data_IF_706478051078
#
_entry.id   IF_706478051078
#
_cell.length_a   1.000
_cell.length_b   1.000
_cell.length_c   1.000
_cell.angle_alpha   90.00
_cell.angle_beta   90.00
_cell.angle_gamma   90.00
#
_symmetry.space_group_name_H-M   'P 1'
#
loop_
_entity.id
_entity.type
_entity.pdbx_description
1 polymer ?
#
# COMPACT_ATOMS: atom_id res chain seq x y z
N UNK A 1 -8.27 12.31 35.39
CA UNK A 1 -8.04 10.87 35.21
C UNK A 1 -6.90 10.65 34.55
N UNK A 2 -5.42 10.86 34.18
CA UNK A 2 -4.08 10.88 33.92
C UNK A 2 -3.46 10.32 34.17
N UNK A 3 -3.60 8.67 34.81
CA UNK A 3 -2.37 7.94 35.14
C UNK A 3 -2.06 7.14 34.07
N UNK A 4 -2.34 7.06 32.73
CA UNK A 4 -1.83 6.08 31.71
C UNK A 4 -1.44 7.19 30.47
N UNK A 5 -1.06 8.18 30.59
CA UNK A 5 -0.27 9.33 30.15
C UNK A 5 1.67 8.87 30.41
N UNK A 6 1.16 8.43 31.59
CA UNK A 6 2.92 8.12 32.35
C UNK A 6 3.68 6.89 31.39
N UNK A 7 2.37 6.30 30.63
CA UNK A 7 2.91 4.53 30.44
C UNK A 7 2.80 5.12 28.80
N UNK A 8 2.08 6.07 28.16
CA UNK A 8 1.95 6.66 26.69
C UNK A 8 2.74 5.60 25.91
N UNK A 9 4.45 6.04 26.03
CA UNK A 9 5.43 5.07 25.14
C UNK A 9 5.54 3.91 25.13
N UNK A 10 5.02 3.08 26.20
CA UNK A 10 5.10 2.03 25.99
C UNK A 10 3.40 1.38 24.77
N UNK A 11 3.41 2.12 24.85
CA UNK A 11 2.03 1.77 23.63
C UNK A 11 2.59 2.01 22.15
N UNK A 12 2.40 1.26 21.23
CA UNK A 12 3.06 0.83 20.07
C UNK A 12 2.46 2.49 19.28
N UNK A 13 1.10 2.51 19.74
CA UNK A 13 0.20 3.54 18.70
C UNK A 13 1.30 5.14 19.00
N UNK A 14 1.75 5.37 20.38
CA UNK A 14 2.75 6.32 20.51
C UNK A 14 4.14 6.59 19.50
N UNK A 15 4.39 5.51 18.83
CA UNK A 15 5.49 5.43 18.10
C UNK A 15 4.79 5.60 15.93
N UNK A 16 3.88 4.63 16.12
CA UNK A 16 3.19 4.44 14.69
C UNK A 16 2.28 5.41 14.30
N UNK A 17 1.91 6.42 15.26
CA UNK A 17 1.59 7.82 14.92
C UNK A 17 2.32 8.64 14.25
N UNK A 18 3.91 8.40 13.88
CA UNK A 18 4.89 9.25 13.57
C UNK A 18 5.23 9.34 11.85
N UNK A 19 4.14 7.52 11.26
CA UNK A 19 4.66 7.59 10.49
C UNK A 19 3.60 7.06 9.53
N UNK A 20 3.39 6.96 7.59
CA UNK A 20 2.72 6.75 7.25
C UNK A 20 2.53 5.21 7.10
N UNK A 21 1.45 4.27 7.77
CA UNK A 21 1.29 3.36 7.61
C UNK A 21 0.34 2.20 6.93
N UNK A 22 -1.00 3.55 6.95
CA UNK A 22 -1.91 2.80 5.15
C UNK A 22 -2.72 2.46 5.96
N UNK A 23 -3.31 2.10 7.13
CA UNK A 23 -3.81 1.17 8.09
C UNK A 23 -3.40 0.04 8.17
N UNK A 24 -2.29 -0.47 7.91
CA UNK A 24 -1.20 -1.67 8.55
C UNK A 24 -0.30 -1.17 9.79
N UNK A 25 -2.22 -1.84 10.85
CA UNK A 25 -1.49 -1.55 12.41
C UNK A 25 -1.71 -3.59 12.95
N UNK A 26 -1.19 -4.43 11.95
CA UNK A 26 -1.66 -5.72 12.42
C UNK A 26 -0.65 -6.31 11.80
N UNK A 27 0.23 -7.46 11.38
CA UNK A 27 1.35 -8.34 11.10
C UNK A 27 -0.15 -9.45 9.49
N UNK A 28 -1.13 -9.33 10.08
CA UNK A 28 -2.34 -9.87 9.26
C UNK A 28 -2.22 -10.08 7.75
N UNK A 29 -1.32 -8.77 7.37
CA UNK A 29 -1.16 -8.80 5.81
C UNK A 29 0.01 -9.33 5.18
N UNK A 30 1.00 -9.66 6.15
CA UNK A 30 2.27 -10.18 6.27
C UNK A 30 1.95 -11.66 5.97
N UNK A 31 1.15 -11.88 7.37
CA UNK A 31 0.55 -13.65 7.66
C UNK A 31 0.39 -13.98 6.54
N UNK A 32 -0.65 -13.51 5.56
CA UNK A 32 -1.48 -13.72 4.47
C UNK A 32 -0.24 -13.72 3.47
N UNK A 33 0.43 -12.97 3.26
CA UNK A 33 1.22 -13.23 1.73
C UNK A 33 1.93 -14.92 2.21
N UNK A 34 2.74 -14.61 3.19
CA UNK A 34 3.45 -15.92 3.75
C UNK A 34 2.57 -17.10 3.83
N UNK A 35 1.08 -17.12 4.10
CA UNK A 35 0.20 -18.09 3.95
C UNK A 35 -0.07 -18.50 2.29
N UNK A 36 0.01 -17.01 1.44
CA UNK A 36 0.13 -17.44 0.18
C UNK A 36 1.20 -18.12 -0.63
N UNK A 37 2.37 -18.06 -0.14
CA UNK A 37 3.74 -18.37 -0.20
C UNK A 37 3.55 -19.85 -0.45
N UNK A 38 3.28 -20.48 0.96
CA UNK A 38 3.34 -21.39 1.90
C UNK A 38 2.27 -22.17 0.58
N UNK A 39 0.69 -22.34 0.45
CA UNK A 39 -0.17 -22.59 -0.42
C UNK A 39 0.67 -22.90 -1.64
N UNK A 40 1.34 -22.20 -2.59
CA UNK A 40 2.17 -22.24 -3.96
C UNK A 40 2.91 -23.71 -3.41
N UNK A 41 3.73 -23.77 -2.39
CA UNK A 41 5.03 -24.50 -2.19
C UNK A 41 4.60 -25.92 -2.07
N UNK A 42 3.14 -25.89 -1.36
CA UNK A 42 3.05 -27.27 -0.66
C UNK A 42 3.23 -28.04 0.32
N UNK A 43 4.97 -27.77 -0.08
CA UNK A 43 5.51 -28.57 0.76
C UNK A 43 6.63 -28.09 1.82
N UNK A 44 7.13 -28.60 2.86
CA UNK A 44 8.14 -27.99 3.93
C UNK A 44 9.70 -28.48 3.31
N UNK A 45 9.57 -29.31 2.34
CA UNK A 45 10.70 -29.60 2.06
C UNK A 45 10.80 -29.97 0.70
N UNK A 46 11.62 -29.62 -0.28
CA UNK A 46 12.27 -29.07 -1.73
C UNK A 46 13.40 -29.03 -2.31
N UNK A 47 13.55 -29.92 -3.34
CA UNK A 47 14.54 -29.35 -4.10
C UNK A 47 14.52 -27.63 -4.62
N UNK A 48 16.00 -27.04 -4.47
CA UNK A 48 15.73 -25.76 -4.50
C UNK A 48 15.37 -25.31 -5.97
N UNK A 49 15.66 -25.72 -6.37
CA UNK A 49 15.34 -25.20 -8.41
C UNK A 49 13.51 -25.87 -8.24
N UNK A 50 13.17 -26.83 -7.76
CA UNK A 50 11.63 -27.00 -7.50
C UNK A 50 10.64 -25.69 -6.81
N UNK A 51 11.80 -25.04 -5.68
CA UNK A 51 11.41 -24.48 -4.71
C UNK A 51 11.30 -22.83 -5.64
N UNK A 52 12.33 -22.58 -6.35
CA UNK A 52 12.56 -21.55 -6.98
C UNK A 52 11.35 -21.38 -7.97
N UNK A 53 11.19 -22.18 -9.09
CA UNK A 53 10.42 -22.15 -10.26
C UNK A 53 8.92 -22.43 -9.54
N UNK A 54 8.11 -22.92 -8.24
CA UNK A 54 7.09 -22.45 -7.51
C UNK A 54 6.95 -21.16 -7.19
N UNK A 55 7.88 -20.36 -6.91
CA UNK A 55 7.97 -18.83 -6.30
C UNK A 55 8.19 -18.06 -7.81
N UNK A 56 8.74 -18.55 -8.85
CA UNK A 56 8.54 -17.65 -10.04
C UNK A 56 6.79 -17.38 -10.33
N UNK A 57 6.47 -19.01 -10.66
CA UNK A 57 5.18 -19.08 -10.63
C UNK A 57 4.40 -18.05 -10.21
N UNK A 58 4.33 -18.23 -8.46
CA UNK A 58 3.42 -17.60 -7.90
C UNK A 58 3.67 -15.99 -7.62
N UNK A 59 4.87 -15.95 -8.07
CA UNK A 59 4.78 -14.24 -8.45
C UNK A 59 4.75 -13.38 -9.46
N UNK A 60 4.49 -14.34 -11.37
CA UNK A 60 3.47 -14.09 -12.26
C UNK A 60 2.34 -14.00 -11.91
N UNK A 61 1.56 -14.71 -11.09
CA UNK A 61 0.48 -15.32 -10.53
C UNK A 61 -0.25 -13.76 -9.87
N UNK A 62 0.78 -13.39 -9.30
CA UNK A 62 0.18 -11.77 -8.28
C UNK A 62 0.46 -10.71 -9.47
N UNK A 63 1.35 -10.63 -10.03
CA UNK A 63 1.73 -9.99 -11.17
C UNK A 63 0.45 -9.88 -11.69
N UNK A 64 -0.11 -10.99 -12.54
CA UNK A 64 -1.01 -10.87 -13.27
C UNK A 64 -2.57 -10.32 -12.68
N UNK A 65 -2.63 -10.95 -11.54
CA UNK A 65 -3.72 -10.48 -10.48
C UNK A 65 -3.56 -9.19 -10.44
N UNK A 66 -2.76 -8.30 -9.79
CA UNK A 66 -2.65 -7.11 -9.69
C UNK A 66 -2.82 -6.20 -10.70
N UNK A 67 -2.26 -6.31 -11.82
CA UNK A 67 -2.55 -5.57 -13.38
C UNK A 67 -4.14 -5.54 -13.72
N UNK A 68 -4.84 -7.16 -13.52
CA UNK A 68 -6.23 -7.51 -13.93
C UNK A 68 -6.70 -6.24 -13.36
N UNK A 69 -6.53 -6.57 -11.61
CA UNK A 69 -7.01 -6.02 -10.03
C UNK A 69 -7.01 -4.23 -10.68
N UNK A 70 -5.70 -3.85 -11.43
CA UNK A 70 -5.75 -2.22 -11.05
C UNK A 70 -6.35 -1.92 -12.86
N UNK A 71 -6.84 -2.46 -13.67
CA UNK A 71 -7.17 -2.37 -14.64
C UNK A 71 -8.81 -2.26 -14.12
N UNK A 72 -9.30 -3.17 -13.06
CA UNK A 72 -10.64 -3.28 -13.48
C UNK A 72 -11.04 -1.50 -12.05
N UNK A 73 -9.67 -1.45 -11.53
CA UNK A 73 -10.18 0.11 -10.24
C UNK A 73 -10.02 0.91 -11.41
N UNK A 74 -9.27 1.03 -12.56
CA UNK A 74 -9.45 2.21 -13.53
C UNK A 74 -10.90 2.17 -14.39
N UNK A 75 -11.54 0.59 -14.45
CA UNK A 75 -12.83 0.97 -15.42
C UNK A 75 -13.89 1.00 -14.33
N UNK A 76 -13.61 0.96 -12.93
CA UNK A 76 -14.45 1.06 -12.09
C UNK A 76 -14.62 2.54 -11.18
N UNK A 77 -15.42 3.59 -12.18
CA UNK A 77 -15.67 4.49 -10.85
C UNK A 77 -17.05 4.52 -10.11
N UNK A 78 -16.62 5.39 -9.23
CA UNK A 78 -17.89 5.06 -8.20
C UNK A 78 -19.13 5.88 -9.08
N UNK A 79 -20.37 5.65 -9.29
CA UNK A 79 -21.37 6.38 -9.50
C UNK A 79 -21.81 7.59 -8.65
N UNK A 80 -22.31 8.85 -9.33
CA UNK A 80 -22.84 9.92 -8.32
C UNK A 80 -21.83 10.46 -7.26
N UNK A 81 -20.28 10.49 -7.63
CA UNK A 81 -19.24 11.12 -6.89
C UNK A 81 -19.65 12.76 -6.68
N UNK A 82 -19.49 13.34 -5.50
CA UNK A 82 -18.97 14.79 -5.84
C UNK A 82 -18.32 16.03 -6.09
N UNK A 83 -18.86 16.80 -6.86
CA UNK A 83 -17.59 17.26 -8.19
C UNK A 83 -15.87 17.39 -7.91
N UNK A 84 -15.92 17.94 -5.98
CA UNK A 84 -14.90 17.93 -6.01
C UNK A 84 -13.64 16.97 -5.79
N UNK A 85 -14.27 15.44 -6.35
CA UNK A 85 -13.61 14.33 -6.40
C UNK A 85 -13.49 13.78 -7.98
N UNK A 86 -14.15 14.79 -9.30
CA UNK A 86 -14.02 14.21 -10.49
C UNK A 86 -12.90 14.03 -10.96
N UNK A 87 -11.82 15.03 -10.49
CA UNK A 87 -10.64 14.98 -11.30
C UNK A 87 -9.66 14.09 -10.65
N UNK A 88 -10.27 13.69 -9.74
CA UNK A 88 -9.26 12.59 -8.44
C UNK A 88 -9.80 10.32 -9.00
N UNK A 89 -11.40 11.10 -9.60
CA UNK A 89 -11.52 9.53 -9.77
C UNK A 89 -10.88 8.82 -10.76
N UNK A 90 -10.98 7.50 -10.92
CA UNK A 90 -10.24 6.76 -11.66
C UNK A 90 -8.45 6.69 -11.81
N UNK A 91 -7.78 7.93 -11.20
CA UNK A 91 -6.70 8.19 -10.81
C UNK A 91 -5.89 7.99 -9.78
N UNK A 92 -6.82 7.75 -8.58
CA UNK A 92 -6.26 6.81 -7.03
C UNK A 92 -6.99 5.37 -6.91
N UNK A 93 -6.71 5.16 -6.46
CA UNK A 93 -7.01 3.35 -6.06
C UNK A 93 -8.58 3.80 -5.04
N UNK A 94 -9.78 3.07 -5.72
CA UNK A 94 -10.94 2.73 -4.94
C UNK A 94 -10.82 2.57 -3.35
N UNK A 95 -10.05 2.46 -2.92
CA UNK A 95 -9.83 1.82 -1.59
C UNK A 95 -9.96 3.85 -0.96
N UNK A 96 -8.45 4.47 -1.37
CA UNK A 96 -8.65 5.24 -0.98
C UNK A 96 -9.72 6.53 -1.20
N UNK A 97 -10.31 6.94 -2.51
CA UNK A 97 -11.71 7.05 -2.81
C UNK A 97 -12.58 7.50 -1.73
N UNK A 98 -13.20 6.05 -1.61
CA UNK A 98 -14.20 5.55 -0.69
C UNK A 98 -13.70 5.96 1.00
N UNK A 99 -12.50 5.64 1.60
CA UNK A 99 -11.61 6.29 2.83
C UNK A 99 -12.14 8.10 2.81
N UNK A 100 -11.33 8.83 1.43
CA UNK A 100 -12.23 9.95 1.54
C UNK A 100 -13.21 10.84 1.45
N UNK A 101 -14.37 9.83 0.64
CA UNK A 101 -15.84 9.98 0.66
C UNK A 101 -16.22 9.94 2.40
N UNK A 102 -15.89 8.91 3.04
CA UNK A 102 -15.61 8.74 4.26
C UNK A 102 -15.86 10.31 5.27
N UNK A 103 -14.28 10.48 5.11
CA UNK A 103 -14.14 11.92 5.38
C UNK A 103 -15.10 13.07 5.14
N UNK A 104 -15.12 13.40 3.73
CA UNK A 104 -16.30 14.05 3.20
C UNK A 104 -17.74 13.87 3.90
N UNK A 105 -18.11 12.96 4.25
CA UNK A 105 -19.65 13.00 4.89
C UNK A 105 -19.51 13.17 6.22
N UNK A 106 -18.17 13.12 6.79
CA UNK A 106 -18.08 14.01 8.28
C UNK A 106 -17.95 15.88 8.45
N UNK A 107 -17.81 16.17 7.03
CA UNK A 107 -18.35 17.84 7.01
C UNK A 107 -19.65 18.27 7.62
N UNK A 108 -20.92 17.36 7.81
CA UNK A 108 -21.82 18.01 8.16
C UNK A 108 -22.21 17.92 9.45
N UNK A 109 -21.00 17.35 10.38
CA UNK A 109 -20.97 17.31 11.51
C UNK A 109 -20.37 18.52 12.15
N UNK A 110 -20.32 18.88 13.42
CA UNK A 110 -19.32 19.35 13.63
C UNK A 110 -18.16 19.54 14.11
N UNK A 111 -16.90 20.03 13.55
CA UNK A 111 -15.61 19.84 13.39
C UNK A 111 -14.76 19.79 14.62
N UNK A 112 -14.54 18.53 15.47
CA UNK A 112 -13.28 18.54 16.34
C UNK A 112 -11.78 18.83 15.54
N UNK A 113 -10.97 20.07 16.48
CA UNK A 113 -9.84 20.18 15.79
C UNK A 113 -9.42 19.44 15.21
N UNK A 114 -8.30 20.08 14.03
CA UNK A 114 -7.55 18.51 13.16
C UNK A 114 -6.24 18.19 13.85
N UNK A 115 -6.08 16.73 14.32
CA UNK A 115 -5.07 16.92 14.74
C UNK A 115 -3.82 16.94 13.63
N UNK A 116 -4.16 16.27 12.38
CA UNK A 116 -3.35 15.77 11.00
C UNK A 116 -3.21 14.14 11.22
N UNK A 117 -2.89 13.53 11.82
CA UNK A 117 -2.83 12.44 12.07
C UNK A 117 -3.48 11.40 11.31
N UNK A 118 -4.98 11.36 10.95
CA UNK A 118 -5.75 10.77 9.89
C UNK A 118 -5.00 11.47 8.41
N UNK A 119 -4.49 11.98 7.83
CA UNK A 119 -3.36 12.44 7.02
C UNK A 119 -2.49 11.64 6.62
N UNK A 120 -1.71 11.93 7.85
CA UNK A 120 -0.09 11.05 7.80
C UNK A 120 -0.45 10.23 8.42
N UNK A 121 -1.26 9.07 8.53
CA UNK A 121 -1.13 7.62 8.68
C UNK A 121 -1.71 7.25 7.50
N UNK A 122 -2.46 7.84 6.88
CA UNK A 122 -3.40 7.00 5.89
C UNK A 122 -2.98 7.67 4.71
N UNK A 123 -2.04 9.01 4.77
CA UNK A 123 -1.48 9.44 2.98
C UNK A 123 -3.24 9.97 2.35
N UNK A 124 -4.12 10.54 3.13
CA UNK A 124 -5.18 11.00 2.43
C UNK A 124 -5.86 12.29 3.12
N UNK A 125 -6.59 13.39 2.57
CA UNK A 125 -7.17 14.23 3.24
C UNK A 125 -7.70 13.65 4.18
N UNK A 126 -7.90 14.25 5.21
CA UNK A 126 -8.92 14.20 7.05
C UNK A 126 -10.06 15.38 6.40
N UNK A 127 -11.12 15.58 6.89
CA UNK A 127 -12.03 16.29 7.37
C UNK A 127 -11.92 17.52 6.79
N UNK A 128 -10.83 18.46 8.08
CA UNK A 128 -10.40 19.69 7.85
C UNK A 128 -9.70 19.98 6.44
N UNK A 129 -8.59 19.01 5.73
CA UNK A 129 -8.58 19.41 4.35
C UNK A 129 -9.42 19.67 3.35
N UNK A 130 -9.86 18.88 3.40
CA UNK A 130 -11.14 18.65 2.50
C UNK A 130 -12.06 20.23 2.62
N UNK A 131 -12.72 21.00 4.28
CA UNK A 131 -13.34 21.82 4.18
C UNK A 131 -12.36 22.88 3.90
N UNK A 132 -11.03 22.98 3.63
CA UNK A 132 -9.73 24.35 3.24
C UNK A 132 -10.29 24.07 1.89
N UNK A 133 -10.11 22.91 1.48
CA UNK A 133 -10.21 22.85 -0.25
C UNK A 133 -11.23 23.40 -0.97
N UNK A 134 -12.43 22.14 0.04
CA UNK A 134 -13.34 23.22 -0.78
C UNK A 134 -14.64 24.68 -0.43
N UNK A 135 -13.26 25.24 0.61
CA UNK A 135 -14.24 26.40 0.96
C UNK A 135 -12.86 27.88 -0.10
N UNK A 136 -11.61 27.15 -0.55
CA UNK A 136 -11.13 27.83 -1.56
C UNK A 136 -11.46 27.37 -2.93
N UNK A 137 -12.85 27.16 -3.20
CA UNK A 137 -13.40 26.43 -4.62
C UNK A 137 -12.35 25.79 -5.08
N UNK A 138 -11.73 25.17 -4.23
CA UNK A 138 -10.60 23.62 -4.96
C UNK A 138 -11.29 22.47 -5.52
N UNK A 139 -10.70 21.57 -6.51
CA UNK A 139 -11.05 20.11 -6.88
C UNK A 139 -10.14 19.57 -5.91
N UNK A 140 -10.12 18.48 -5.85
CA UNK A 140 -9.08 17.34 -5.80
C UNK A 140 -8.21 17.35 -6.35
N UNK A 141 -6.79 16.81 -6.16
CA UNK A 141 -5.81 16.17 -6.77
C UNK A 141 -5.24 15.50 -6.55
N UNK A 142 -4.73 14.14 -7.37
CA UNK A 142 -3.71 13.43 -7.07
C UNK A 142 -2.73 13.58 -6.12
N UNK A 143 -1.60 14.51 -6.06
CA UNK A 143 -1.52 15.17 -5.41
C UNK A 143 -1.70 15.51 -3.71
N UNK A 144 -2.71 15.84 -3.76
CA UNK A 144 -3.29 15.74 -2.09
C UNK A 144 -3.43 14.48 -1.50
N UNK A 145 -3.15 12.81 -2.44
CA UNK A 145 -3.30 11.50 -1.87
C UNK A 145 -1.56 11.58 -2.43
N UNK A 146 -1.00 10.61 -0.83
CA UNK A 146 0.24 9.55 -0.82
C UNK A 146 0.14 9.13 -2.22
N UNK A 147 1.65 8.78 -2.63
CA UNK A 147 2.03 8.48 -4.13
C UNK A 147 1.70 6.83 -3.80
N UNK A 148 1.31 6.11 -3.03
CA UNK A 148 0.74 4.79 -2.64
C UNK A 148 -0.37 4.35 -3.29
N UNK A 149 -1.27 5.61 -3.38
CA UNK A 149 -2.72 5.46 -3.48
C UNK A 149 -2.86 5.87 -5.14
N UNK A 150 -1.95 6.18 -5.90
CA UNK A 150 -2.26 6.73 -6.91
C UNK A 150 -2.08 5.30 -7.86
N UNK A 151 -2.96 5.37 -8.76
CA UNK A 151 -2.95 4.47 -9.90
C UNK A 151 -2.10 4.66 -11.35
N UNK A 152 -1.67 5.76 -11.67
CA UNK A 152 -0.55 5.82 -12.28
C UNK A 152 0.83 5.31 -11.61
N UNK A 153 1.78 4.51 -11.95
CA UNK A 153 3.08 4.23 -11.52
C UNK A 153 3.74 5.09 -12.45
N UNK A 154 4.35 6.38 -11.61
CA UNK A 154 5.25 6.73 -12.01
C UNK A 154 6.80 6.32 -12.05
N UNK A 155 7.43 5.48 -12.80
CA UNK A 155 8.92 4.64 -12.53
C UNK A 155 9.98 5.50 -11.87
N UNK A 156 9.57 6.64 -11.70
CA UNK A 156 10.81 8.13 -12.05
C UNK A 156 11.19 7.91 -10.26
N UNK A 157 10.95 7.29 -9.52
CA UNK A 157 11.31 7.16 -8.03
C UNK A 157 11.73 5.86 -7.31
N UNK A 158 12.15 4.92 -8.25
CA UNK A 158 12.64 3.86 -8.51
C UNK A 158 13.77 3.92 -9.75
N UNK A 159 15.04 4.60 -9.25
CA UNK A 159 16.09 3.64 -9.90
C UNK A 159 15.98 2.55 -10.22
N UNK A 160 16.13 2.32 -11.38
CA UNK A 160 15.96 0.79 -11.68
C UNK A 160 16.98 0.06 -11.48
N UNK A 161 17.23 -0.70 -10.08
CA UNK A 161 18.31 -1.17 -9.22
C UNK A 161 18.17 -1.98 -10.36
N UNK A 162 19.32 -2.42 -10.95
CA UNK A 162 20.01 -3.50 -11.74
C UNK A 162 20.43 -4.69 -10.84
N UNK A 163 19.41 -5.30 -11.28
CA UNK A 163 20.01 -6.17 -10.17
C UNK A 163 20.75 -7.29 -11.22
N UNK A 164 21.40 -7.03 -12.09
CA UNK A 164 21.69 -7.87 -13.23
C UNK A 164 23.11 -8.74 -12.48
N UNK A 165 24.04 -7.90 -11.86
CA UNK A 165 25.35 -7.78 -11.76
C UNK A 165 24.86 -8.60 -10.50
N UNK A 166 23.91 -8.62 -9.61
CA UNK A 166 23.69 -9.34 -8.46
C UNK A 166 23.31 -10.99 -8.75
N UNK A 167 22.34 -11.04 -10.41
CA UNK A 167 22.24 -12.81 -10.67
C UNK A 167 23.52 -13.39 -11.19
N UNK A 168 24.30 -12.21 -11.19
CA UNK A 168 25.39 -12.72 -12.12
C UNK A 168 26.52 -13.39 -11.23
N UNK A 169 26.46 -12.97 -10.14
CA UNK A 169 27.34 -13.01 -9.24
C UNK A 169 26.82 -13.88 -7.92
N UNK A 170 25.58 -14.27 -8.15
CA UNK A 170 25.04 -15.60 -7.38
C UNK A 170 25.35 -16.42 -8.69
N UNK A 171 24.88 -16.61 -9.57
CA UNK A 171 25.25 -17.71 -10.97
C UNK A 171 26.52 -18.16 -10.58
N UNK A 172 27.46 -17.42 -10.79
CA UNK A 172 28.97 -18.25 -10.70
C UNK A 172 29.02 -18.49 -9.48
N UNK A 173 28.26 -17.91 -8.24
CA UNK A 173 28.75 -18.52 -6.52
C UNK A 173 28.10 -20.07 -6.80
N UNK A 174 27.20 -20.11 -7.72
CA UNK A 174 26.47 -21.65 -7.95
C UNK A 174 27.55 -22.57 -8.54
N UNK A 175 27.82 -21.93 -10.15
CA UNK A 175 28.52 -22.51 -10.40
C UNK A 175 30.06 -22.95 -9.88
N UNK A 176 30.40 -22.58 -8.82
CA UNK A 176 31.91 -22.71 -8.13
C UNK A 176 31.07 -23.73 -7.27
N UNK A 177 29.97 -24.35 -6.77
CA UNK A 177 30.07 -24.80 -5.84
C UNK A 177 30.18 -26.59 -6.51
N UNK A 178 31.06 -27.41 -5.58
CA UNK A 178 31.03 -28.75 -5.76
C UNK A 178 30.44 -29.68 -6.44
N UNK A 179 30.38 -30.15 -7.23
CA UNK A 179 29.02 -31.34 -7.85
C UNK A 179 28.97 -31.90 -6.66
N UNK A 180 27.72 -32.14 -6.01
CA UNK A 180 27.35 -32.98 -5.08
C UNK A 180 27.39 -34.50 -5.69
N UNK A 181 28.12 -35.18 -5.19
CA UNK A 181 28.73 -36.53 -5.51
C UNK A 181 27.45 -37.15 -5.04
N UNK A 182 26.60 -37.82 -6.17
CA UNK A 182 25.51 -38.67 -5.05
C UNK A 182 26.00 -39.91 -4.73
#
# INVERSE_FOLDING_TARGET
MTIWIVYKKQFVKAWTLKHPHFGNKSPSRAEGAHAYVKKFLQVSTGALLLVFNKLNTALDHQIKAEVSQRSMEKMHHLVKIPEIFASVSGKISLFALRKCLVQHGKLKQELHPCTGIFTLEMGIPCTYKLAAIIRNRGTLTAYNFHPQWQLKWNSTNGEKKDFGGQWELIRSRIEMLPATKQ
#
